data_IF_119745767316
#
_entry.id   IF_119745767316
#
_cell.length_a   1.000
_cell.length_b   1.000
_cell.length_c   1.000
_cell.angle_alpha   90.00
_cell.angle_beta   90.00
_cell.angle_gamma   90.00
#
_symmetry.space_group_name_H-M   'P 1'
#
loop_
_entity.id
_entity.type
_entity.pdbx_description
1 polymer ?
#
# COMPACT_ATOMS: atom_id res chain seq x y z
N UNK A 1 22.46 -37.78 -55.30
CA UNK A 1 20.98 -37.23 -55.35
C UNK A 1 20.86 -36.49 -54.50
N UNK A 2 20.75 -35.26 -54.10
CA UNK A 2 20.81 -34.02 -54.88
C UNK A 2 19.75 -33.86 -55.53
N UNK A 3 18.79 -32.91 -55.03
CA UNK A 3 17.56 -31.68 -55.37
C UNK A 3 16.57 -31.89 -56.06
N UNK A 4 15.85 -31.19 -56.11
CA UNK A 4 15.05 -30.08 -55.30
C UNK A 4 13.45 -29.64 -55.15
N UNK A 5 13.00 -28.20 -54.84
CA UNK A 5 11.73 -27.94 -54.97
C UNK A 5 10.63 -28.60 -53.43
N UNK A 6 11.13 -27.59 -52.47
CA UNK A 6 9.87 -27.22 -51.77
C UNK A 6 10.79 -25.24 -50.73
N UNK A 7 10.59 -24.53 -51.79
CA UNK A 7 11.10 -22.96 -51.51
C UNK A 7 9.76 -22.26 -50.77
N UNK A 8 10.39 -22.05 -49.78
CA UNK A 8 9.31 -21.04 -49.24
C UNK A 8 10.34 -20.44 -47.86
N UNK A 9 10.70 -19.32 -48.99
CA UNK A 9 11.18 -17.93 -48.58
C UNK A 9 10.12 -17.11 -47.06
N UNK A 10 10.77 -17.28 -45.92
CA UNK A 10 10.11 -16.77 -45.04
C UNK A 10 10.87 -15.50 -44.73
N UNK A 11 10.93 -14.17 -46.04
CA UNK A 11 11.90 -12.77 -45.85
C UNK A 11 11.88 -12.50 -44.56
N UNK A 12 13.07 -11.80 -43.88
CA UNK A 12 13.33 -10.88 -42.91
C UNK A 12 12.24 -9.61 -42.89
N UNK A 13 11.08 -9.58 -42.10
CA UNK A 13 10.71 -8.07 -41.69
C UNK A 13 11.68 -7.69 -40.70
N UNK A 14 12.36 -6.75 -41.81
CA UNK A 14 13.34 -5.51 -40.86
C UNK A 14 12.32 -4.50 -39.99
N UNK A 15 12.64 -4.31 -39.35
CA UNK A 15 11.93 -3.61 -38.38
C UNK A 15 11.67 -1.88 -38.37
N UNK A 16 9.72 -1.53 -39.02
CA UNK A 16 9.04 -0.87 -39.94
C UNK A 16 9.26 0.27 -39.18
N UNK A 17 9.76 0.83 -37.37
CA UNK A 17 9.94 1.86 -37.18
C UNK A 17 11.60 2.08 -36.52
N UNK A 18 12.00 3.13 -36.84
CA UNK A 18 12.90 4.49 -36.78
C UNK A 18 13.10 4.89 -35.46
N UNK A 19 14.01 4.71 -34.32
CA UNK A 19 14.52 5.45 -33.78
C UNK A 19 14.09 7.49 -33.17
N UNK A 20 13.83 7.78 -32.34
CA UNK A 20 13.68 9.04 -32.51
C UNK A 20 15.38 9.73 -32.54
N UNK A 21 15.79 10.45 -33.50
CA UNK A 21 16.77 11.38 -33.51
C UNK A 21 17.73 12.71 -32.41
N UNK A 22 18.24 12.32 -31.10
CA UNK A 22 18.73 13.17 -30.70
C UNK A 22 18.12 13.04 -29.47
N UNK A 23 17.46 12.25 -28.98
CA UNK A 23 16.92 12.35 -27.37
C UNK A 23 17.34 11.46 -26.31
N UNK A 24 17.62 11.75 -25.26
CA UNK A 24 18.07 11.22 -24.16
C UNK A 24 16.75 10.33 -22.82
N UNK A 25 15.69 10.78 -23.58
CA UNK A 25 14.37 10.05 -22.65
C UNK A 25 14.21 8.66 -22.90
N UNK A 26 14.09 8.04 -22.15
CA UNK A 26 14.27 6.74 -22.06
C UNK A 26 12.99 5.86 -22.22
N UNK A 27 11.77 7.02 -22.40
CA UNK A 27 9.89 6.63 -22.85
C UNK A 27 10.89 6.18 -24.95
N UNK A 28 11.41 6.59 -25.28
CA UNK A 28 11.93 6.43 -26.66
C UNK A 28 12.08 5.16 -26.93
N UNK A 29 12.52 4.40 -26.06
CA UNK A 29 12.90 3.03 -26.12
C UNK A 29 11.44 1.99 -26.76
N UNK A 30 10.23 2.89 -26.33
CA UNK A 30 9.04 2.39 -26.64
C UNK A 30 8.43 2.19 -27.70
N UNK A 31 9.10 3.89 -28.32
CA UNK A 31 8.26 3.87 -29.41
C UNK A 31 9.08 4.68 -30.78
N UNK A 32 8.94 5.14 -31.31
CA UNK A 32 9.62 5.38 -32.93
C UNK A 32 8.64 5.81 -33.71
N UNK A 33 9.13 5.84 -35.03
CA UNK A 33 8.48 6.38 -36.62
C UNK A 33 8.51 5.70 -37.46
N UNK A 34 7.57 5.01 -39.10
CA UNK A 34 7.31 4.57 -39.62
C UNK A 34 9.37 5.14 -40.38
N UNK A 35 9.42 4.13 -40.88
CA UNK A 35 10.51 3.82 -42.17
C UNK A 35 10.52 4.92 -43.18
N UNK A 36 9.07 5.23 -43.40
CA UNK A 36 8.86 6.37 -44.51
C UNK A 36 8.85 8.11 -44.25
N UNK A 37 9.01 7.98 -42.64
CA UNK A 37 8.15 9.13 -41.61
C UNK A 37 10.15 10.13 -41.81
N UNK A 38 10.48 10.37 -42.78
CA UNK A 38 11.21 11.55 -42.39
C UNK A 38 11.72 12.40 -41.52
N UNK A 39 10.45 12.98 -41.34
CA UNK A 39 9.92 14.12 -41.00
C UNK A 39 10.01 13.57 -39.21
N UNK A 40 9.60 12.37 -39.31
CA UNK A 40 9.79 12.33 -37.34
C UNK A 40 8.19 12.70 -37.14
N UNK A 41 6.93 12.55 -37.84
CA UNK A 41 5.66 13.71 -37.24
C UNK A 41 5.28 12.62 -36.59
N UNK A 42 4.94 11.42 -37.13
CA UNK A 42 4.35 10.41 -36.42
C UNK A 42 4.50 9.78 -35.47
N UNK A 43 4.30 9.71 -34.12
CA UNK A 43 5.25 8.79 -33.08
C UNK A 43 4.04 7.52 -33.49
N UNK A 44 5.01 5.76 -33.32
CA UNK A 44 4.10 4.64 -33.17
C UNK A 44 4.91 4.36 -31.95
N UNK A 45 3.77 3.54 -31.67
CA UNK A 45 4.12 2.44 -30.45
C UNK A 45 4.68 1.25 -30.80
N UNK A 46 6.08 0.96 -30.34
CA UNK A 46 6.80 -0.11 -30.84
C UNK A 46 5.61 -1.52 -30.73
N UNK A 47 5.15 -1.73 -29.77
CA UNK A 47 4.27 -2.85 -29.01
C UNK A 47 3.14 -2.86 -29.88
N UNK A 48 2.23 -2.06 -29.64
CA UNK A 48 0.96 -2.48 -30.58
C UNK A 48 0.67 -0.90 -31.60
N UNK A 49 1.70 -0.89 -32.56
CA UNK A 49 2.03 -0.09 -33.48
C UNK A 49 1.17 1.00 -34.06
N UNK A 50 -0.13 1.43 -32.59
CA UNK A 50 -0.47 2.62 -32.69
C UNK A 50 0.11 4.05 -32.68
N UNK A 51 -0.40 4.70 -33.44
CA UNK A 51 -0.24 6.60 -33.42
C UNK A 51 -0.33 7.16 -32.07
N UNK A 52 0.45 7.89 -31.52
CA UNK A 52 0.06 8.66 -30.46
C UNK A 52 0.84 9.85 -30.65
N UNK A 53 -0.32 11.06 -30.32
CA UNK A 53 0.22 12.17 -30.61
C UNK A 53 1.41 12.89 -29.34
N UNK A 54 2.43 13.51 -29.97
CA UNK A 54 3.37 13.90 -29.35
C UNK A 54 3.79 15.42 -29.85
N UNK A 55 2.70 16.40 -29.96
CA UNK A 55 3.06 17.83 -29.98
C UNK A 55 4.18 18.15 -29.41
N UNK A 56 5.68 19.05 -30.40
CA UNK A 56 6.03 19.97 -30.06
C UNK A 56 7.19 19.09 -29.16
N UNK A 57 7.41 17.92 -29.02
CA UNK A 57 8.20 17.23 -28.33
C UNK A 57 7.79 17.09 -26.96
N UNK A 58 6.68 16.93 -26.25
CA UNK A 58 6.26 16.58 -25.35
C UNK A 58 6.22 14.77 -25.23
N UNK A 59 6.34 14.30 -24.13
CA UNK A 59 6.12 12.53 -24.13
C UNK A 59 5.17 12.21 -23.41
N UNK A 60 4.77 13.08 -22.35
CA UNK A 60 3.29 12.93 -21.32
C UNK A 60 2.45 12.03 -22.01
N UNK A 61 2.14 11.94 -23.31
CA UNK A 61 1.16 11.48 -24.30
C UNK A 61 1.55 9.90 -24.05
N UNK A 62 3.11 9.40 -24.43
CA UNK A 62 3.18 8.66 -24.53
C UNK A 62 3.46 7.71 -23.27
N UNK A 63 3.75 8.36 -22.24
CA UNK A 63 3.71 7.86 -20.84
C UNK A 63 2.29 7.41 -20.25
N UNK A 64 1.20 8.12 -20.98
CA UNK A 64 0.08 7.88 -20.56
C UNK A 64 -0.64 7.12 -21.13
N UNK A 65 0.04 6.63 -22.86
CA UNK A 65 -0.41 5.51 -23.63
C UNK A 65 0.17 4.07 -23.35
N UNK A 66 1.48 4.24 -22.40
CA UNK A 66 1.90 3.00 -21.73
C UNK A 66 1.56 2.55 -20.49
N UNK A 67 0.86 3.48 -19.78
CA UNK A 67 0.32 3.27 -18.80
C UNK A 67 -1.16 2.39 -18.83
N UNK A 68 -1.51 3.10 -19.59
CA UNK A 68 -3.00 2.44 -19.72
C UNK A 68 -2.94 1.28 -20.75
N UNK A 69 -2.30 1.13 -22.03
CA UNK A 69 -2.28 -0.01 -23.13
C UNK A 69 -1.30 -0.73 -23.11
N UNK A 70 -0.07 -0.59 -21.46
CA UNK A 70 1.04 -1.22 -21.68
C UNK A 70 1.35 -1.38 -20.08
N UNK A 71 0.79 -1.65 -19.43
CA UNK A 71 1.02 -1.77 -17.42
C UNK A 71 2.30 -2.44 -17.68
N UNK A 72 2.60 -3.39 -18.12
CA UNK A 72 4.18 -4.09 -17.58
C UNK A 72 5.12 -3.27 -18.45
N UNK A 73 5.14 -2.62 -19.56
CA UNK A 73 6.08 -1.68 -20.04
C UNK A 73 6.60 -0.39 -19.42
N UNK A 74 5.40 0.02 -18.69
CA UNK A 74 5.23 1.68 -18.04
C UNK A 74 5.98 1.15 -16.74
N UNK A 75 5.86 -0.45 -15.92
CA UNK A 75 6.05 0.07 -14.67
C UNK A 75 7.99 -0.36 -15.11
N UNK A 76 8.32 -1.26 -16.09
CA UNK A 76 9.74 -1.43 -16.49
C UNK A 76 10.22 -0.13 -16.63
N UNK A 77 9.85 0.79 -17.46
CA UNK A 77 10.42 2.45 -17.58
C UNK A 77 10.57 2.86 -16.38
N UNK A 78 9.44 3.03 -15.39
CA UNK A 78 9.12 3.51 -13.81
C UNK A 78 10.49 2.89 -12.88
N UNK A 79 11.02 1.74 -13.45
CA UNK A 79 12.08 0.78 -12.53
C UNK A 79 13.73 1.10 -13.03
N UNK A 80 13.95 1.55 -14.18
CA UNK A 80 14.97 2.20 -14.93
C UNK A 80 14.78 3.25 -14.31
N UNK A 81 14.12 4.30 -14.69
CA UNK A 81 14.00 5.98 -14.09
C UNK A 81 14.71 5.37 -12.64
N UNK A 82 14.25 4.97 -11.43
CA UNK A 82 14.50 5.04 -10.45
C UNK A 82 16.04 4.25 -10.27
N UNK A 83 16.46 3.57 -10.68
CA UNK A 83 17.71 2.73 -10.69
C UNK A 83 19.20 3.68 -11.02
N UNK A 84 19.20 4.61 -11.59
CA UNK A 84 20.11 5.67 -11.85
C UNK A 84 21.14 5.79 -10.73
N UNK A 85 22.75 5.99 -10.68
CA UNK A 85 23.10 6.21 -9.61
C UNK A 85 23.47 7.30 -9.48
N UNK A 86 23.89 8.03 -8.10
CA UNK A 86 24.09 9.70 -7.81
C UNK A 86 25.20 9.56 -7.39
N UNK A 87 26.03 9.92 -8.25
CA UNK A 87 27.81 10.50 -8.11
C UNK A 87 27.74 10.58 -6.71
N UNK A 88 28.78 10.00 -5.87
CA UNK A 88 29.36 10.16 -4.42
C UNK A 88 30.56 11.57 -4.58
N UNK A 89 29.99 11.85 -3.54
CA UNK A 89 31.49 12.54 -2.93
C UNK A 89 31.34 13.27 -1.40
N UNK A 90 32.08 12.45 -0.62
CA UNK A 90 32.22 12.29 0.75
C UNK A 90 32.64 13.37 1.90
N UNK A 91 32.14 13.23 3.12
CA UNK A 91 32.62 13.25 4.03
C UNK A 91 32.83 14.85 4.83
N UNK A 92 32.41 15.47 5.93
CA UNK A 92 32.85 15.38 7.11
C UNK A 92 32.18 16.19 8.03
N UNK A 93 32.37 15.22 9.40
CA UNK A 93 32.30 15.48 10.62
C UNK A 93 32.47 17.04 11.40
N UNK A 94 31.57 17.69 11.96
CA UNK A 94 32.16 18.67 12.52
C UNK A 94 31.11 19.48 13.43
N UNK A 95 30.56 19.55 14.52
CA UNK A 95 30.04 20.25 15.58
C UNK A 95 30.83 21.86 15.70
N UNK A 96 29.83 22.72 15.94
CA UNK A 96 29.58 24.05 16.93
C UNK A 96 28.12 24.63 16.67
N UNK A 97 27.66 25.33 17.52
CA UNK A 97 26.69 26.25 18.11
C UNK A 97 28.05 27.66 18.03
N UNK A 98 27.99 28.62 18.22
CA UNK A 98 26.87 29.49 18.81
C UNK A 98 26.90 30.86 17.83
N UNK A 99 25.25 31.98 18.06
CA UNK A 99 25.34 33.16 18.12
C UNK A 99 25.31 33.88 17.34
N UNK A 100 23.64 34.80 16.98
CA UNK A 100 23.58 36.23 16.92
C UNK A 100 24.78 37.12 16.49
N UNK A 101 24.89 37.69 15.47
CA UNK A 101 24.83 39.36 16.03
C UNK A 101 24.24 40.40 14.78
N UNK A 102 23.25 41.24 15.33
CA UNK A 102 22.95 42.21 14.13
C UNK A 102 23.95 43.08 13.83
N UNK A 103 24.53 43.99 12.99
CA UNK A 103 23.06 45.21 12.46
C UNK A 103 24.45 45.76 11.51
N UNK A 104 23.55 46.09 10.24
CA UNK A 104 23.19 47.49 9.41
C UNK A 104 24.77 48.26 8.80
N UNK A 105 24.80 48.50 7.63
CA UNK A 105 25.52 49.39 6.56
C UNK A 105 25.52 49.04 5.60
N UNK A 106 25.19 50.37 4.49
CA UNK A 106 24.65 50.69 2.96
C UNK A 106 26.34 50.89 2.32
N UNK A 107 26.27 50.30 0.96
CA UNK A 107 26.67 50.78 -0.18
C UNK A 107 26.62 50.08 -1.11
N UNK A 108 27.12 50.83 -2.11
CA UNK A 108 26.11 49.71 -3.95
C UNK A 108 27.67 49.27 -4.63
N UNK A 109 27.00 48.39 -4.88
CA UNK A 109 27.38 48.14 -6.40
C UNK A 109 27.09 46.49 -6.90
N UNK A 110 26.75 46.79 -8.68
CA UNK A 110 25.97 46.25 -9.16
C UNK A 110 25.73 44.82 -9.80
N UNK A 111 25.60 43.80 -9.60
CA UNK A 111 25.45 43.22 -10.69
C UNK A 111 24.41 42.30 -11.02
N UNK A 112 22.96 42.29 -11.76
CA UNK A 112 22.06 41.65 -12.28
C UNK A 112 22.50 40.63 -12.07
N UNK A 113 21.57 38.85 -11.27
CA UNK A 113 20.97 38.44 -12.11
C UNK A 113 19.54 37.81 -11.17
N UNK A 114 18.50 38.35 -12.21
CA UNK A 114 17.52 38.27 -12.55
C UNK A 114 17.28 36.59 -12.26
N UNK A 115 17.30 35.96 -11.52
CA UNK A 115 16.70 34.57 -11.33
C UNK A 115 14.88 34.88 -11.57
N UNK A 116 14.46 34.67 -12.94
CA UNK A 116 13.27 34.15 -12.91
C UNK A 116 13.12 32.82 -12.19
N UNK A 117 12.11 33.02 -11.65
CA UNK A 117 11.10 32.24 -10.82
C UNK A 117 10.84 31.73 -11.97
N UNK A 118 10.85 30.87 -12.57
CA UNK A 118 9.45 30.10 -13.55
C UNK A 118 8.54 29.93 -12.31
N UNK A 119 7.21 31.12 -12.35
CA UNK A 119 5.98 30.32 -11.42
C UNK A 119 5.47 29.08 -12.57
N UNK A 120 5.71 27.95 -12.11
CA UNK A 120 5.33 27.10 -12.41
C UNK A 120 3.93 27.00 -11.99
N UNK A 121 3.18 27.47 -13.14
CA UNK A 121 1.48 27.08 -12.65
C UNK A 121 1.09 25.75 -12.57
N UNK A 122 0.74 25.14 -11.46
CA UNK A 122 0.30 24.06 -11.56
C UNK A 122 -0.63 23.64 -12.83
N UNK A 123 -0.69 22.93 -13.28
CA UNK A 123 -1.93 22.95 -14.45
C UNK A 123 -2.85 22.64 -13.59
N UNK A 124 -4.06 23.22 -13.94
CA UNK A 124 -5.59 22.97 -13.42
C UNK A 124 -5.76 21.62 -12.50
N UNK A 125 -5.40 20.47 -13.61
CA UNK A 125 -5.81 19.04 -13.30
C UNK A 125 -4.71 18.84 -12.00
N UNK A 126 -3.66 19.30 -11.33
CA UNK A 126 -2.95 18.98 -10.31
C UNK A 126 -3.62 19.72 -8.91
N UNK A 127 -3.89 20.53 -9.15
CA UNK A 127 -4.51 21.48 -8.00
C UNK A 127 -6.10 20.69 -7.61
N UNK A 128 -6.62 20.41 -8.81
CA UNK A 128 -7.71 20.15 -8.32
C UNK A 128 -7.58 18.50 -7.97
N UNK A 129 -7.09 17.48 -8.89
CA UNK A 129 -7.11 16.49 -8.08
C UNK A 129 -6.41 16.21 -6.51
N UNK A 130 -5.33 17.70 -6.18
CA UNK A 130 -5.12 17.43 -4.63
C UNK A 130 -5.56 18.43 -3.75
N UNK A 131 -6.85 18.78 -4.30
CA UNK A 131 -8.00 19.41 -3.77
C UNK A 131 -9.47 18.01 -3.62
N UNK A 132 -9.20 17.01 -4.12
CA UNK A 132 -10.37 16.13 -3.98
C UNK A 132 -9.68 15.08 -3.00
N UNK A 133 -11.21 14.74 -2.11
CA UNK A 133 -10.93 13.93 -1.17
C UNK A 133 -10.88 12.10 -1.85
N UNK A 134 -10.32 11.34 -1.65
CA UNK A 134 -10.18 9.99 -1.58
C UNK A 134 -11.53 9.56 -1.31
N UNK A 135 -11.67 8.53 -3.15
CA UNK A 135 -13.74 8.03 -3.01
C UNK A 135 -13.46 6.32 -2.16
N UNK A 136 -14.19 6.59 -1.75
CA UNK A 136 -14.08 5.31 -0.47
C UNK A 136 -13.96 4.00 -0.95
N UNK A 137 -14.02 3.80 -2.40
CA UNK A 137 -13.22 2.55 -3.05
C UNK A 137 -11.86 2.50 -2.95
N UNK A 138 -11.30 3.70 -3.61
CA UNK A 138 -10.11 3.77 -3.42
C UNK A 138 -8.77 2.34 -2.51
N UNK A 139 -7.63 1.98 -3.80
CA UNK A 139 -7.39 1.39 -2.64
C UNK A 139 -6.28 2.09 -1.41
N UNK A 140 -5.89 3.88 -1.65
CA UNK A 140 -5.50 4.62 -0.56
C UNK A 140 -6.62 4.63 0.61
N UNK A 141 -7.83 5.09 0.50
CA UNK A 141 -9.11 4.92 1.51
C UNK A 141 -9.27 3.80 2.04
N UNK A 142 -9.64 3.04 1.63
CA UNK A 142 -9.41 1.73 2.62
C UNK A 142 -8.50 1.05 2.81
N UNK A 143 -6.89 1.75 2.37
CA UNK A 143 -5.56 0.90 3.18
C UNK A 143 -5.70 2.17 4.62
N UNK A 144 -5.77 3.41 4.72
CA UNK A 144 -6.07 3.94 5.57
C UNK A 144 -7.12 3.70 6.87
N UNK A 145 -8.52 3.47 6.46
CA UNK A 145 -9.53 2.98 7.06
C UNK A 145 -9.04 1.84 7.64
N UNK A 146 -8.42 0.80 6.99
CA UNK A 146 -7.99 -0.85 7.43
C UNK A 146 -7.50 -0.23 9.08
N UNK A 147 -6.44 0.54 8.52
CA UNK A 147 -5.48 0.93 9.81
C UNK A 147 -5.69 1.16 10.62
N UNK A 148 -7.04 2.44 10.67
CA UNK A 148 -7.83 3.23 11.97
C UNK A 148 -8.80 1.82 12.63
N UNK A 149 -9.29 1.22 11.61
CA UNK A 149 -10.13 0.17 12.44
C UNK A 149 -9.12 -0.87 13.18
N UNK A 150 -8.00 -1.66 12.70
CA UNK A 150 -7.42 -2.19 13.57
C UNK A 150 -7.20 -1.71 14.87
N UNK A 151 -6.82 -0.42 14.84
CA UNK A 151 -5.90 0.76 15.80
C UNK A 151 -7.08 1.09 16.87
N UNK A 152 -8.16 1.11 16.58
CA UNK A 152 -9.34 1.07 17.65
C UNK A 152 -9.90 -0.44 17.87
N UNK A 153 -9.10 -1.22 16.93
CA UNK A 153 -9.67 -3.10 17.47
C UNK A 153 -8.63 -3.26 18.51
N UNK A 154 -7.23 -3.09 18.34
CA UNK A 154 -6.00 -3.59 18.89
C UNK A 154 -5.76 -2.88 20.33
N UNK A 155 -6.24 -1.40 19.94
CA UNK A 155 -5.66 -0.25 21.20
C UNK A 155 -7.20 -0.58 21.76
N UNK A 156 -8.04 -1.48 21.99
CA UNK A 156 -9.24 -1.05 22.75
C UNK A 156 -9.83 -0.05 22.77
N UNK A 157 -9.95 1.01 21.61
CA UNK A 157 -10.22 2.31 21.73
C UNK A 157 -12.11 2.47 21.67
N UNK A 158 -12.43 3.28 22.42
CA UNK A 158 -13.92 3.45 22.19
C UNK A 158 -13.89 4.13 20.79
N UNK A 159 -14.96 3.40 20.12
CA UNK A 159 -15.80 4.10 18.82
C UNK A 159 -15.82 5.87 18.25
N UNK A 160 -16.03 6.46 19.77
CA UNK A 160 -16.33 7.90 19.58
C UNK A 160 -14.49 8.80 19.19
N UNK A 161 -13.66 7.81 19.27
CA UNK A 161 -11.95 8.35 18.96
C UNK A 161 -12.13 8.84 18.02
N UNK A 162 -12.82 8.14 16.43
CA UNK A 162 -12.61 8.70 15.27
C UNK A 162 -13.79 10.39 15.09
N UNK A 163 -14.47 10.67 16.24
CA UNK A 163 -14.88 12.20 16.28
C UNK A 163 -14.30 12.82 16.70
N UNK A 164 -13.33 12.76 18.12
CA UNK A 164 -12.59 13.89 18.81
C UNK A 164 -11.73 14.60 17.76
N UNK A 165 -12.09 16.15 17.77
CA UNK A 165 -11.49 17.12 17.24
C UNK A 165 -9.97 16.87 16.83
N UNK A 166 -9.08 16.44 18.22
CA UNK A 166 -7.52 16.34 18.05
C UNK A 166 -7.19 15.13 17.00
N UNK A 167 -8.04 13.76 16.87
CA UNK A 167 -7.70 12.78 16.10
C UNK A 167 -8.11 13.72 14.40
N UNK A 168 -9.57 13.90 14.49
CA UNK A 168 -9.47 14.37 13.24
C UNK A 168 -8.54 15.35 12.50
N UNK A 169 -7.79 16.03 13.44
CA UNK A 169 -7.30 17.14 12.70
C UNK A 169 -5.93 16.31 12.60
N UNK A 170 -5.08 15.77 13.67
CA UNK A 170 -4.06 14.72 13.38
C UNK A 170 -4.54 13.84 11.72
N UNK A 171 -4.92 12.93 11.77
CA UNK A 171 -5.57 12.30 10.14
C UNK A 171 -5.67 13.53 9.00
N UNK A 172 -6.17 14.49 9.24
CA UNK A 172 -5.95 15.52 8.25
C UNK A 172 -4.97 16.16 8.08
N UNK A 173 -3.83 16.56 8.71
CA UNK A 173 -2.50 17.01 8.75
C UNK A 173 -1.79 15.64 8.30
N UNK A 174 -1.95 14.29 8.37
CA UNK A 174 -1.11 13.24 8.05
C UNK A 174 -1.23 12.85 6.46
N UNK A 175 -2.80 13.64 6.11
CA UNK A 175 -3.07 13.07 4.79
C UNK A 175 -4.68 13.57 4.88
N UNK A 176 -4.42 14.94 4.00
CA UNK A 176 -5.70 16.05 3.97
C UNK A 176 -6.47 15.76 2.89
N UNK A 177 -6.56 14.74 2.22
CA UNK A 177 -7.48 14.03 1.10
C UNK A 177 -8.04 13.03 1.97
N UNK A 178 -7.70 12.30 3.15
CA UNK A 178 -8.37 11.26 3.47
C UNK A 178 -9.59 12.12 4.53
N UNK A 179 -11.05 10.95 3.60
CA UNK A 179 -12.12 11.49 4.91
C UNK A 179 -12.23 10.77 5.91
N UNK A 180 -11.85 10.75 7.06
CA UNK A 180 -12.55 9.92 8.21
C UNK A 180 -13.86 9.19 8.21
N UNK A 181 -14.08 7.95 7.97
CA UNK A 181 -16.04 7.49 8.21
C UNK A 181 -16.38 7.99 10.08
N UNK A 182 -17.36 8.18 9.92
CA UNK A 182 -17.91 8.42 11.56
C UNK A 182 -18.29 6.80 12.47
N UNK A 183 -18.40 6.88 13.36
CA UNK A 183 -18.43 6.39 14.58
C UNK A 183 -19.58 4.87 13.62
N UNK A 184 -20.25 5.21 13.07
CA UNK A 184 -21.87 4.26 12.89
C UNK A 184 -20.83 3.52 11.71
N UNK A 185 -20.00 3.76 10.81
CA UNK A 185 -19.32 3.11 10.07
C UNK A 185 -18.17 1.99 10.88
N UNK A 186 -17.54 2.37 11.53
CA UNK A 186 -16.52 1.55 12.41
C UNK A 186 -17.33 0.67 13.45
N UNK A 187 -18.79 1.16 14.07
CA UNK A 187 -19.60 0.14 14.81
C UNK A 187 -20.06 -0.88 14.06
N UNK A 188 -19.73 -1.25 12.35
CA UNK A 188 -20.17 -2.45 11.92
C UNK A 188 -18.73 -2.91 10.93
N UNK A 189 -17.37 -1.99 10.97
CA UNK A 189 -16.32 -2.66 10.12
C UNK A 189 -15.28 -3.72 11.21
N UNK A 190 -15.46 -3.19 12.63
CA UNK A 190 -15.13 -3.84 13.60
C UNK A 190 -15.09 -5.09 13.89
N UNK A 191 -16.59 -5.37 13.92
CA UNK A 191 -17.63 -6.64 13.83
C UNK A 191 -17.16 -7.44 12.72
N UNK A 192 -16.75 -7.49 11.56
CA UNK A 192 -16.80 -7.48 10.27
C UNK A 192 -14.95 -8.19 11.09
N UNK A 193 -13.97 -7.48 10.93
CA UNK A 193 -12.77 -7.49 11.49
C UNK A 193 -12.34 -8.39 12.24
N UNK A 194 -13.30 -8.59 13.26
CA UNK A 194 -13.30 -9.83 14.47
C UNK A 194 -13.42 -11.49 13.52
N UNK A 195 -14.77 -10.88 12.99
CA UNK A 195 -15.13 -12.63 12.26
C UNK A 195 -14.24 -13.25 11.34
N UNK A 196 -13.40 -11.95 10.76
CA UNK A 196 -12.15 -12.26 9.70
C UNK A 196 -10.90 -12.80 10.85
N UNK A 197 -10.51 -11.92 11.76
CA UNK A 197 -9.66 -12.74 12.34
C UNK A 197 -10.34 -13.81 13.21
N UNK A 198 -11.22 -14.48 13.83
CA UNK A 198 -11.93 -15.14 14.27
C UNK A 198 -11.45 -16.46 13.13
N UNK A 199 -11.86 -16.51 11.87
CA UNK A 199 -12.16 -17.45 11.26
C UNK A 199 -10.38 -17.62 10.86
N UNK A 200 -9.62 -16.93 10.53
CA UNK A 200 -8.23 -16.97 10.46
C UNK A 200 -7.84 -18.18 11.61
N UNK A 201 -8.28 -17.26 12.87
CA UNK A 201 -7.61 -17.99 14.24
C UNK A 201 -8.29 -19.61 14.43
N UNK A 202 -9.18 -20.00 13.98
CA UNK A 202 -9.94 -21.33 13.29
C UNK A 202 -9.16 -22.05 12.86
N UNK A 203 -9.29 -21.60 11.62
CA UNK A 203 -8.36 -22.31 10.55
C UNK A 203 -6.98 -22.55 11.04
N UNK A 204 -6.02 -21.80 12.01
CA UNK A 204 -4.61 -22.43 12.70
C UNK A 204 -5.00 -23.22 13.37
N UNK A 205 -6.22 -23.20 14.41
CA UNK A 205 -6.41 -24.34 15.42
C UNK A 205 -6.93 -25.22 15.01
N UNK A 206 -7.40 -25.37 13.73
CA UNK A 206 -8.30 -26.81 13.14
C UNK A 206 -6.82 -27.42 12.43
N UNK A 207 -5.91 -26.69 12.28
CA UNK A 207 -4.57 -27.51 11.26
C UNK A 207 -3.57 -27.96 12.81
N UNK A 208 -3.79 -27.89 14.30
CA UNK A 208 -2.82 -28.13 15.05
C UNK A 208 -3.47 -29.55 15.71
N UNK A 209 -2.86 -30.82 15.78
CA UNK A 209 -2.64 -32.23 15.39
C UNK A 209 -2.80 -31.94 16.98
N UNK A 210 -2.09 -31.42 17.91
CA UNK A 210 -2.11 -31.64 19.07
C UNK A 210 -2.11 -30.17 19.87
N UNK A 211 -2.86 -30.10 20.85
CA UNK A 211 -2.69 -28.81 21.68
C UNK A 211 -3.14 -29.19 23.05
N UNK A 212 -2.44 -27.78 23.95
CA UNK A 212 -2.90 -28.00 25.52
C UNK A 212 -3.55 -26.70 25.70
N UNK A 213 -5.10 -26.90 25.90
CA UNK A 213 -5.71 -25.94 26.67
C UNK A 213 -5.63 -26.00 28.33
N UNK A 214 -5.23 -24.21 28.28
CA UNK A 214 -5.79 -23.35 29.50
C UNK A 214 -7.04 -22.93 29.84
N UNK A 215 -7.35 -22.97 31.05
CA UNK A 215 -8.22 -22.17 31.24
C UNK A 215 -8.20 -21.32 32.18
N UNK A 216 -8.59 -19.82 32.38
CA UNK A 216 -8.66 -19.20 33.89
C UNK A 216 -9.31 -18.87 34.57
N UNK A 217 -10.13 -18.58 35.52
CA UNK A 217 -11.45 -18.32 36.10
C UNK A 217 -10.89 -16.99 36.99
N UNK A 218 -11.42 -15.66 36.49
CA UNK A 218 -11.26 -14.48 36.90
C UNK A 218 -12.68 -13.40 37.35
N UNK A 219 -12.61 -12.20 37.79
CA UNK A 219 -13.23 -11.32 38.09
C UNK A 219 -13.00 -10.14 37.90
N UNK A 220 -13.89 -9.55 37.47
CA UNK A 220 -13.85 -8.45 36.53
C UNK A 220 -13.61 -7.00 37.43
N UNK A 221 -13.52 -5.75 37.14
CA UNK A 221 -13.04 -4.75 37.97
C UNK A 221 -14.49 -4.35 38.92
N UNK A 222 -15.48 -5.05 38.16
CA UNK A 222 -16.98 -4.74 38.49
C UNK A 222 -17.40 -6.01 39.45
N UNK A 223 -16.26 -6.99 39.67
CA UNK A 223 -16.90 -8.27 40.87
C UNK A 223 -17.46 -9.24 39.63
N UNK A 224 -18.04 -9.20 38.23
CA UNK A 224 -18.60 -10.27 37.26
C UNK A 224 -17.30 -11.33 37.38
N UNK A 225 -17.65 -12.16 37.31
CA UNK A 225 -16.92 -13.81 36.98
C UNK A 225 -16.87 -14.09 35.71
N UNK A 226 -15.71 -14.69 35.16
CA UNK A 226 -15.51 -14.83 34.18
C UNK A 226 -14.60 -16.08 33.81
N UNK A 227 -14.92 -17.13 33.13
CA UNK A 227 -13.80 -17.98 32.28
C UNK A 227 -13.20 -17.68 30.91
N UNK A 228 -12.03 -18.25 30.79
CA UNK A 228 -11.72 -17.54 29.82
C UNK A 228 -10.39 -19.28 29.10
N UNK A 229 -10.55 -19.30 27.78
CA UNK A 229 -9.92 -20.59 27.70
C UNK A 229 -9.31 -20.29 26.22
N UNK A 230 -7.88 -20.90 26.74
CA UNK A 230 -6.37 -20.71 25.90
C UNK A 230 -5.98 -21.92 24.98
N UNK A 231 -5.85 -21.82 23.90
CA UNK A 231 -5.04 -22.94 23.17
C UNK A 231 -3.57 -22.58 22.81
N UNK A 232 -2.52 -23.48 23.30
CA UNK A 232 -1.83 -23.99 22.92
C UNK A 232 -1.20 -25.17 22.23
N UNK A 233 -0.27 -24.63 20.92
CA UNK A 233 0.00 -25.43 20.44
C UNK A 233 1.32 -25.15 19.54
N UNK A 234 1.85 -26.45 18.80
CA UNK A 234 3.11 -26.20 17.92
C UNK A 234 3.11 -26.03 17.02
N UNK A 235 3.27 -24.70 15.67
CA UNK A 235 2.96 -24.28 14.34
C UNK A 235 3.32 -25.53 13.41
N UNK A 236 3.22 -25.07 12.14
CA UNK A 236 3.81 -25.58 10.97
C UNK A 236 5.26 -25.40 10.89
N UNK A 237 5.61 -24.38 11.59
CA UNK A 237 6.98 -23.53 11.54
C UNK A 237 7.74 -24.25 12.45
N UNK A 238 7.20 -25.20 13.52
CA UNK A 238 7.91 -25.49 14.79
C UNK A 238 8.07 -24.37 16.32
N UNK A 239 7.28 -23.18 15.68
CA UNK A 239 6.63 -22.37 16.44
C UNK A 239 5.63 -22.71 17.90
N UNK A 240 6.05 -22.43 18.86
CA UNK A 240 5.30 -22.37 20.15
C UNK A 240 3.51 -21.34 19.43
N UNK A 241 2.81 -21.44 19.08
CA UNK A 241 1.39 -20.68 18.83
C UNK A 241 0.37 -20.77 20.59
N UNK A 242 0.13 -19.74 20.70
CA UNK A 242 -0.91 -19.24 21.61
C UNK A 242 -2.01 -18.62 21.34
N UNK A 243 -3.36 -19.23 21.34
CA UNK A 243 -4.79 -18.26 21.17
C UNK A 243 -5.42 -18.75 21.75
N UNK A 244 -6.15 -17.39 22.43
CA UNK A 244 -7.13 -17.15 23.78
C UNK A 244 -8.45 -17.36 22.63
N UNK A 245 -9.20 -18.49 22.94
CA UNK A 245 -10.23 -18.41 21.87
C UNK A 245 -11.63 -17.89 22.25
N UNK A 246 -11.81 -17.89 23.86
CA UNK A 246 -13.02 -17.65 24.36
C UNK A 246 -13.07 -16.58 25.54
N UNK A 247 -13.60 -16.00 26.25
CA UNK A 247 -13.88 -15.47 27.18
C UNK A 247 -15.49 -15.52 27.39
N UNK A 248 -16.35 -16.15 28.48
CA UNK A 248 -17.34 -16.26 28.50
C UNK A 248 -17.69 -15.40 30.37
N UNK A 249 -19.05 -15.15 30.23
CA UNK A 249 -19.21 -15.06 31.48
C UNK A 249 -19.53 -16.20 32.46
N UNK A 250 -18.99 -16.80 33.85
CA UNK A 250 -19.38 -17.76 34.65
C UNK A 250 -19.62 -16.91 35.74
N UNK A 251 -21.19 -17.25 35.98
CA UNK A 251 -21.50 -16.82 37.54
C UNK A 251 -21.45 -17.97 38.67
N UNK A 252 -21.73 -19.55 37.45
CA UNK A 252 -21.73 -20.89 38.06
C UNK A 252 -20.07 -21.12 39.56
N UNK A 253 -20.55 -21.53 40.72
CA UNK A 253 -19.50 -22.13 41.68
C UNK A 253 -18.65 -23.22 40.85
N UNK A 254 -17.18 -23.16 41.42
CA UNK A 254 -16.28 -23.23 40.62
C UNK A 254 -16.28 -25.09 41.18
N UNK A 255 -17.17 -25.68 40.93
CA UNK A 255 -17.07 -26.84 41.28
C UNK A 255 -16.44 -27.74 40.23
N UNK A 256 -15.89 -29.13 39.81
CA UNK A 256 -15.65 -29.89 38.71
C UNK A 256 -16.84 -30.05 38.05
N UNK A 257 -17.50 -30.29 37.97
CA UNK A 257 -19.02 -30.15 37.06
C UNK A 257 -19.59 -28.72 36.50
N UNK A 258 -19.16 -28.00 36.94
CA UNK A 258 -19.73 -27.17 36.69
C UNK A 258 -18.24 -26.19 35.82
N UNK A 259 -17.03 -26.86 35.93
CA UNK A 259 -15.89 -26.19 35.47
C UNK A 259 -16.10 -27.14 33.78
N UNK A 260 -16.33 -28.87 34.16
CA UNK A 260 -16.38 -29.05 33.09
C UNK A 260 -17.78 -28.90 31.72
N UNK A 261 -18.80 -28.86 32.36
CA UNK A 261 -20.07 -27.90 31.83
C UNK A 261 -19.63 -26.53 31.08
N UNK A 262 -18.59 -25.67 31.67
CA UNK A 262 -18.30 -24.20 30.92
C UNK A 262 -17.23 -24.31 30.01
N UNK A 263 -16.67 -25.77 30.41
CA UNK A 263 -15.41 -25.97 28.97
C UNK A 263 -16.53 -26.94 28.04
N UNK A 264 -17.44 -27.15 28.10
CA UNK A 264 -17.92 -27.57 26.70
C UNK A 264 -18.86 -26.32 26.11
N UNK A 265 -18.71 -25.55 26.35
CA UNK A 265 -19.31 -24.13 25.77
C UNK A 265 -18.53 -24.03 24.53
N UNK A 266 -17.08 -23.86 24.93
CA UNK A 266 -15.85 -24.10 23.65
C UNK A 266 -16.02 -25.10 22.41
N UNK A 267 -16.53 -26.41 22.94
CA UNK A 267 -16.38 -27.15 22.40
C UNK A 267 -17.50 -27.06 20.97
N UNK A 268 -18.49 -26.04 21.22
CA UNK A 268 -19.25 -25.18 20.34
C UNK A 268 -18.80 -25.06 18.64
N UNK A 269 -16.98 -24.41 19.20
CA UNK A 269 -16.48 -23.98 17.96
C UNK A 269 -16.19 -24.85 16.74
N UNK A 270 -16.75 -26.39 16.53
CA UNK A 270 -16.45 -27.08 15.40
C UNK A 270 -15.42 -27.76 15.21
N UNK A 271 -14.41 -27.71 16.18
CA UNK A 271 -13.22 -28.20 16.33
C UNK A 271 -13.13 -29.82 16.55
N UNK A 272 -13.28 -30.22 15.97
CA UNK A 272 -13.35 -31.33 15.95
C UNK A 272 -12.84 -32.45 17.22
N UNK A 273 -13.58 -32.72 18.01
CA UNK A 273 -13.48 -33.26 19.31
C UNK A 273 -13.23 -34.51 19.40
N UNK A 274 -12.79 -34.91 18.64
CA UNK A 274 -12.86 -36.56 19.55
C UNK A 274 -11.97 -37.11 20.97
N UNK A 275 -12.98 -36.89 22.06
CA UNK A 275 -12.35 -37.49 22.97
C UNK A 275 -11.92 -38.82 22.88
N UNK A 276 -10.57 -38.85 23.59
CA UNK A 276 -9.68 -39.81 24.04
C UNK A 276 -10.09 -39.99 25.37
#
# INVERSE_FOLDING_TARGET
MADPDDLVEVEGTTSDIVPKRNCTSRIWLYFGFGINDTNQNKVLCRSCKRNVAAKNGNTSNLYAHLKVNHPIHYSQLQQKIRTNPKKTTNATSGNKTPQKNMCKGAGSDSNSTTSIQSNVQNTHQSSILSSMTYEKTSKRWVTLTNAITQCLAKDTLPFYTVEKSGFIKMLKTFDSRYNLPGRKYFSTAIPKLYQTVRDQVMEEVSEATYFAGTTDLWSSRTMEPYMSYTAHFIDRDWNLASKHLQTVFFPDDHTGENLAAGLKVYSVLDIGFIWL
#
